data_IF_939749602729
#
_entry.id   IF_939749602729
#
_cell.length_a   1.000
_cell.length_b   1.000
_cell.length_c   1.000
_cell.angle_alpha   90.00
_cell.angle_beta   90.00
_cell.angle_gamma   90.00
#
_symmetry.space_group_name_H-M   'P 1'
#
loop_
_entity.id
_entity.type
_entity.pdbx_description
1 polymer ?
#
# COMPACT_ATOMS: atom_id res chain seq x y z
N UNK A 1 -45.05 12.43 13.87
CA UNK A 1 -45.02 13.95 13.93
C UNK A 1 -43.95 14.77 14.38
N UNK A 2 -42.50 14.99 13.91
CA UNK A 2 -41.37 15.23 14.26
C UNK A 2 -41.44 16.54 15.17
N UNK A 3 -41.59 16.49 16.57
CA UNK A 3 -41.69 17.30 18.01
C UNK A 3 -40.57 17.64 18.16
N UNK A 4 -39.37 16.95 17.96
CA UNK A 4 -38.36 17.62 18.10
C UNK A 4 -37.74 19.01 17.68
N UNK A 5 -37.93 18.61 16.20
CA UNK A 5 -37.28 20.39 16.32
C UNK A 5 -38.13 21.78 16.28
N UNK A 6 -39.26 21.68 16.93
CA UNK A 6 -40.24 22.70 17.04
C UNK A 6 -40.00 23.05 18.80
N UNK A 7 -39.51 21.92 19.41
CA UNK A 7 -39.42 21.79 20.46
C UNK A 7 -38.31 22.73 20.50
N UNK A 8 -36.77 22.44 20.05
CA UNK A 8 -35.19 22.90 19.82
C UNK A 8 -35.53 24.32 19.57
N UNK A 9 -36.55 24.25 18.58
CA UNK A 9 -36.84 26.37 18.25
C UNK A 9 -37.01 26.75 19.21
N UNK A 10 -38.05 26.27 19.71
CA UNK A 10 -38.62 26.86 21.14
C UNK A 10 -38.04 27.03 21.85
N UNK A 11 -37.23 25.89 22.54
CA UNK A 11 -35.94 26.07 23.20
C UNK A 11 -34.69 27.64 23.00
N UNK A 12 -34.56 27.47 21.59
CA UNK A 12 -33.28 28.58 21.47
C UNK A 12 -33.91 29.75 21.15
N UNK A 13 -35.19 30.40 21.02
CA UNK A 13 -35.75 31.15 21.02
C UNK A 13 -35.72 32.17 22.59
N UNK A 14 -36.23 30.96 23.44
CA UNK A 14 -36.72 31.43 24.57
C UNK A 14 -35.74 31.09 25.62
N UNK A 15 -34.45 30.61 25.39
CA UNK A 15 -33.23 30.45 26.61
C UNK A 15 -32.51 31.49 26.83
N UNK A 16 -32.63 32.95 26.21
CA UNK A 16 -31.91 34.22 26.32
C UNK A 16 -32.59 34.88 27.47
N UNK A 17 -34.31 34.83 27.26
CA UNK A 17 -35.31 35.51 28.18
C UNK A 17 -35.46 34.30 29.59
N UNK A 18 -35.21 33.16 29.86
CA UNK A 18 -34.72 32.31 30.77
C UNK A 18 -33.46 31.40 30.90
N UNK A 19 -32.76 32.38 31.37
CA UNK A 19 -31.26 31.70 31.56
C UNK A 19 -31.14 30.24 32.71
N UNK A 20 -32.31 30.55 33.64
CA UNK A 20 -32.39 29.10 34.49
C UNK A 20 -33.01 28.02 34.22
N UNK A 21 -33.23 28.40 32.46
CA UNK A 21 -33.67 26.54 31.95
C UNK A 21 -32.27 26.05 30.80
N UNK A 22 -30.91 26.91 31.31
CA UNK A 22 -29.87 26.36 31.02
C UNK A 22 -29.31 25.40 31.82
N UNK A 23 -29.30 23.77 31.17
CA UNK A 23 -28.64 22.45 31.41
C UNK A 23 -27.34 22.74 31.82
N UNK A 24 -26.84 22.33 33.44
CA UNK A 24 -25.73 22.61 33.39
C UNK A 24 -24.84 21.39 33.15
N UNK A 25 -23.76 21.13 32.14
CA UNK A 25 -23.22 19.84 31.82
C UNK A 25 -22.58 19.42 33.06
N UNK A 26 -22.75 18.31 32.76
CA UNK A 26 -21.68 17.68 33.92
C UNK A 26 -19.99 17.18 33.19
N UNK A 27 -19.21 17.95 33.15
CA UNK A 27 -18.21 17.94 32.64
C UNK A 27 -17.10 16.07 32.67
N UNK A 28 -17.91 15.08 34.17
CA UNK A 28 -17.37 13.84 33.93
C UNK A 28 -18.49 13.51 33.19
N UNK A 29 -19.15 13.23 33.91
CA UNK A 29 -20.62 12.51 32.60
C UNK A 29 -20.27 12.47 31.65
N UNK A 30 -20.23 13.43 30.79
CA UNK A 30 -20.20 14.21 29.28
C UNK A 30 -18.56 12.79 28.84
N UNK A 31 -17.61 13.24 29.70
CA UNK A 31 -16.31 12.32 29.09
C UNK A 31 -16.25 10.89 29.32
N UNK A 32 -17.01 10.00 30.36
CA UNK A 32 -17.40 9.21 30.19
C UNK A 32 -17.97 8.48 29.55
N UNK A 33 -19.14 9.21 28.76
CA UNK A 33 -20.36 8.86 28.06
C UNK A 33 -19.24 8.64 26.49
N UNK A 34 -18.86 9.65 26.27
CA UNK A 34 -17.69 9.91 24.85
C UNK A 34 -16.51 9.30 24.63
N UNK A 35 -16.16 8.12 26.11
CA UNK A 35 -14.90 7.39 25.94
C UNK A 35 -15.69 6.11 25.72
N UNK A 36 -17.34 6.02 25.82
CA UNK A 36 -17.75 4.65 25.16
C UNK A 36 -18.28 4.46 24.72
N UNK A 37 -18.68 5.79 23.61
CA UNK A 37 -18.92 6.04 22.26
C UNK A 37 -17.88 5.81 21.19
N UNK A 38 -17.00 6.10 21.98
CA UNK A 38 -15.36 5.78 20.96
C UNK A 38 -15.22 4.56 20.88
N UNK A 39 -15.63 3.98 22.26
CA UNK A 39 -15.13 2.19 22.36
C UNK A 39 -15.88 1.57 21.71
N UNK A 40 -16.96 1.46 21.62
CA UNK A 40 -18.14 1.17 20.87
C UNK A 40 -17.90 1.17 19.26
N UNK A 41 -17.56 2.51 18.97
CA UNK A 41 -17.31 3.44 17.03
C UNK A 41 -15.83 2.34 17.06
N UNK A 42 -15.24 1.72 17.85
CA UNK A 42 -13.55 0.84 17.77
C UNK A 42 -14.10 -0.46 17.43
N UNK A 43 -15.09 -0.98 17.93
CA UNK A 43 -15.84 -2.29 18.25
C UNK A 43 -17.01 -2.79 17.21
N UNK A 44 -17.57 -1.70 16.22
CA UNK A 44 -18.55 -1.88 15.43
C UNK A 44 -17.54 -1.86 14.06
N UNK A 45 -16.19 -1.09 13.98
CA UNK A 45 -15.59 -1.02 12.50
C UNK A 45 -14.35 -1.39 13.01
N UNK A 46 -13.93 -2.90 13.46
CA UNK A 46 -12.92 -3.73 13.58
C UNK A 46 -11.67 -3.80 12.24
N UNK A 47 -10.62 -3.07 12.42
CA UNK A 47 -10.01 -3.04 11.52
C UNK A 47 -9.89 -4.08 10.68
N UNK A 48 -10.06 -4.96 11.08
CA UNK A 48 -10.10 -6.43 10.37
C UNK A 48 -11.04 -6.56 9.23
N UNK A 49 -12.19 -6.02 9.52
CA UNK A 49 -13.38 -5.93 9.32
C UNK A 49 -13.67 -5.09 8.31
N UNK A 50 -13.14 -4.09 8.28
CA UNK A 50 -13.32 -2.97 7.73
C UNK A 50 -11.85 -3.01 6.12
N UNK A 51 -10.64 -3.43 6.67
CA UNK A 51 -10.01 -4.39 5.52
C UNK A 51 -10.40 -5.57 4.71
N UNK A 52 -10.96 -6.41 5.36
CA UNK A 52 -11.59 -7.23 4.70
C UNK A 52 -13.36 -6.90 3.67
N UNK A 53 -13.23 -5.93 4.16
CA UNK A 53 -14.74 -5.70 3.26
C UNK A 53 -13.83 -4.53 1.99
N UNK A 54 -13.20 -4.02 2.65
CA UNK A 54 -12.72 -3.10 1.38
C UNK A 54 -12.01 -4.12 0.25
N UNK A 55 -11.09 -5.06 0.84
CA UNK A 55 -10.68 -5.93 -0.64
C UNK A 55 -11.29 -6.95 -0.98
N UNK A 56 -12.89 -7.49 -0.41
CA UNK A 56 -13.47 -8.15 -1.16
C UNK A 56 -14.20 -6.99 -2.44
N UNK A 57 -14.37 -5.53 -1.92
CA UNK A 57 -15.05 -5.09 -3.30
C UNK A 57 -14.01 -4.82 -4.30
N UNK A 58 -12.51 -4.53 -3.96
CA UNK A 58 -11.67 -4.22 -5.08
C UNK A 58 -11.30 -6.12 -5.83
N UNK A 59 -11.42 -6.51 -4.96
CA UNK A 59 -11.10 -8.40 -5.62
C UNK A 59 -11.94 -8.85 -6.64
N UNK A 60 -13.11 -7.80 -6.74
CA UNK A 60 -14.35 -8.25 -8.00
C UNK A 60 -13.92 -7.39 -9.57
N UNK A 61 -13.25 -6.36 -9.26
CA UNK A 61 -13.00 -5.80 -10.54
C UNK A 61 -10.82 -5.84 -10.99
N UNK A 62 -10.76 -6.83 -10.50
CA UNK A 62 -9.14 -7.56 -10.60
C UNK A 62 -9.37 -8.35 -11.07
N UNK A 63 -8.96 -9.08 -12.20
CA UNK A 63 -8.66 -10.67 -12.49
C UNK A 63 -7.46 -10.67 -12.33
N UNK A 64 -7.20 -12.21 -11.83
CA UNK A 64 -5.69 -12.84 -11.29
C UNK A 64 -4.85 -12.75 -12.56
N UNK A 65 -3.94 -12.49 -12.16
CA UNK A 65 -2.74 -12.03 -12.71
C UNK A 65 -1.61 -13.48 -12.63
N UNK A 66 -1.39 -14.40 -13.46
CA UNK A 66 -0.90 -15.55 -14.29
C UNK A 66 0.54 -15.06 -14.90
N UNK A 67 1.16 -16.35 -14.80
CA UNK A 67 2.77 -15.87 -15.37
C UNK A 67 3.09 -15.93 -16.50
N UNK A 68 1.79 -16.02 -17.23
CA UNK A 68 1.66 -15.57 -18.67
C UNK A 68 1.31 -14.00 -18.95
N UNK A 69 0.75 -13.76 -18.32
CA UNK A 69 0.40 -12.26 -18.23
C UNK A 69 1.71 -11.00 -17.69
N UNK A 70 2.77 -11.67 -16.39
CA UNK A 70 3.91 -11.29 -16.48
C UNK A 70 4.72 -11.30 -17.45
N UNK A 71 5.19 -12.67 -18.06
CA UNK A 71 6.31 -12.74 -19.34
C UNK A 71 5.77 -12.04 -20.85
N UNK A 72 4.54 -11.72 -21.01
CA UNK A 72 4.18 -11.30 -22.04
C UNK A 72 3.79 -12.41 -23.75
N UNK A 73 4.47 -11.99 -24.52
CA UNK A 73 4.66 -12.78 -25.57
C UNK A 73 5.77 -14.07 -25.61
N UNK A 74 6.96 -13.95 -24.87
CA UNK A 74 7.19 -15.12 -24.31
C UNK A 74 7.16 -16.47 -24.16
N UNK A 75 7.85 -17.49 -24.74
CA UNK A 75 7.15 -18.44 -24.53
C UNK A 75 7.32 -18.59 -23.12
N UNK A 76 7.14 -18.56 -21.84
CA UNK A 76 7.86 -18.71 -20.47
C UNK A 76 7.15 -20.50 -20.32
N UNK A 77 6.36 -20.96 -21.04
CA UNK A 77 5.73 -22.49 -20.84
C UNK A 77 6.71 -23.40 -21.04
N UNK A 78 7.81 -22.74 -22.12
CA UNK A 78 9.28 -23.88 -21.98
C UNK A 78 9.93 -24.02 -20.87
N UNK A 79 9.88 -23.28 -20.19
CA UNK A 79 11.24 -22.55 -19.62
C UNK A 79 10.58 -23.21 -17.67
N UNK A 80 9.27 -22.48 -17.92
CA UNK A 80 8.71 -22.47 -16.29
C UNK A 80 7.13 -22.77 -15.99
N UNK A 81 7.29 -23.97 -15.41
CA UNK A 81 5.47 -23.77 -14.74
C UNK A 81 5.18 -23.63 -13.83
N UNK A 82 4.03 -23.58 -13.42
CA UNK A 82 3.00 -23.04 -11.97
C UNK A 82 1.97 -23.43 -11.95
N UNK A 83 1.21 -23.43 -11.12
CA UNK A 83 -0.16 -23.83 -11.17
C UNK A 83 -0.64 -22.44 -10.44
N UNK A 84 -0.18 -21.46 -9.59
CA UNK A 84 -0.45 -20.77 -8.88
C UNK A 84 -0.34 -19.36 -9.17
N UNK A 85 -1.61 -18.33 -8.95
CA UNK A 85 -1.92 -17.13 -9.34
C UNK A 85 -1.56 -16.24 -8.67
N UNK A 86 -1.03 -15.04 -8.71
CA UNK A 86 -1.52 -13.70 -7.66
C UNK A 86 -2.89 -12.74 -8.13
N UNK A 87 -3.24 -13.19 -6.73
CA UNK A 87 -4.44 -12.50 -7.04
C UNK A 87 -4.33 -10.74 -7.35
N UNK A 88 -5.73 -10.13 -8.38
CA UNK A 88 -5.15 -9.57 -9.20
C UNK A 88 -5.43 -7.63 -8.36
N UNK A 89 -6.04 -8.08 -6.96
CA UNK A 89 -5.73 -7.40 -6.11
C UNK A 89 -4.64 -6.70 -5.14
N UNK A 90 -4.28 -7.42 -5.62
CA UNK A 90 -2.38 -7.76 -4.99
C UNK A 90 -1.20 -7.11 -5.97
N UNK A 91 -1.78 -6.46 -7.23
CA UNK A 91 -0.92 -5.43 -8.06
C UNK A 91 -0.73 -4.10 -7.61
N UNK A 92 0.04 -3.42 -8.44
CA UNK A 92 0.26 -2.33 -8.38
C UNK A 92 -0.66 -1.51 -9.06
N UNK A 93 -1.83 -1.93 -9.76
CA UNK A 93 -2.29 -1.14 -10.85
C UNK A 93 -3.60 -1.33 -9.67
N UNK A 94 -3.95 -2.15 -9.13
CA UNK A 94 -5.00 -2.63 -8.36
C UNK A 94 -4.81 -1.79 -6.84
N UNK A 95 -3.59 -1.08 -6.70
CA UNK A 95 -3.16 -0.04 -5.43
C UNK A 95 -3.51 1.20 -5.95
N UNK A 96 -2.91 1.62 -6.87
CA UNK A 96 -2.79 3.22 -7.28
C UNK A 96 -4.07 3.28 -7.65
N UNK A 97 -5.06 2.15 -8.39
CA UNK A 97 -6.19 2.74 -9.05
C UNK A 97 -7.35 2.28 -7.70
N UNK A 98 -7.28 1.72 -6.98
CA UNK A 98 -8.48 0.98 -5.79
C UNK A 98 -8.40 1.24 -4.64
N UNK A 99 -7.04 0.19 -4.31
CA UNK A 99 -6.81 -0.07 -3.14
C UNK A 99 -6.75 1.18 -1.76
N UNK A 100 -5.73 1.90 -2.57
CA UNK A 100 -5.34 3.82 -2.08
C UNK A 100 -6.18 4.40 -1.94
N UNK A 101 -7.60 4.56 -2.85
CA UNK A 101 -8.66 5.42 -2.79
C UNK A 101 -9.65 4.79 -1.64
N UNK A 102 -9.80 3.79 -1.44
CA UNK A 102 -10.59 2.77 -0.78
C UNK A 102 -9.98 3.02 0.69
N UNK A 103 -8.79 2.79 1.00
CA UNK A 103 -8.38 3.00 2.46
C UNK A 103 -8.42 5.00 2.67
N UNK A 104 -8.27 5.71 1.73
CA UNK A 104 -8.36 6.73 2.00
C UNK A 104 -9.54 7.39 2.11
N UNK A 105 -10.73 6.77 1.56
CA UNK A 105 -12.19 6.63 1.92
C UNK A 105 -12.56 6.12 3.47
N UNK A 106 -11.80 4.91 3.72
CA UNK A 106 -12.38 4.13 5.25
C UNK A 106 -11.48 5.56 6.30
N UNK A 107 -10.60 5.91 6.09
CA UNK A 107 -9.96 6.87 7.06
C UNK A 107 -10.55 8.55 6.93
N UNK A 108 -10.91 9.16 5.71
CA UNK A 108 -11.82 9.76 5.08
C UNK A 108 -13.74 10.19 6.71
N UNK A 109 -14.27 8.55 6.44
CA UNK A 109 -15.41 8.11 7.21
C UNK A 109 -15.09 8.09 8.37
N UNK A 110 -13.69 7.64 8.91
CA UNK A 110 -13.47 7.69 10.37
C UNK A 110 -13.17 8.95 11.21
N UNK A 111 -12.47 9.84 9.96
CA UNK A 111 -12.16 11.26 10.77
C UNK A 111 -13.97 11.77 11.06
N UNK A 112 -14.46 12.00 9.66
CA UNK A 112 -15.88 12.22 10.34
C UNK A 112 -16.69 11.77 11.26
N UNK A 113 -16.40 10.43 11.32
CA UNK A 113 -17.10 9.81 12.79
C UNK A 113 -16.58 9.78 13.83
N UNK A 114 -15.35 10.63 14.16
CA UNK A 114 -14.19 10.88 15.67
C UNK A 114 -15.11 12.60 15.86
N UNK A 115 -14.94 13.30 14.63
CA UNK A 115 -15.25 14.86 14.64
C UNK A 115 -16.51 14.84 15.37
N UNK A 116 -18.07 13.95 15.11
CA UNK A 116 -18.92 13.91 15.21
C UNK A 116 -19.11 14.04 16.86
N UNK A 117 -18.56 13.04 17.22
CA UNK A 117 -17.97 12.65 18.47
C UNK A 117 -17.48 13.64 19.50
N UNK A 118 -16.48 14.35 19.14
CA UNK A 118 -15.15 15.18 19.55
C UNK A 118 -15.40 16.58 19.32
N UNK A 119 -16.67 17.43 18.37
CA UNK A 119 -16.44 18.80 18.47
C UNK A 119 -16.03 19.84 19.59
N UNK A 120 -16.21 19.34 20.64
CA UNK A 120 -15.58 20.03 22.15
C UNK A 120 -14.28 19.89 22.07
N UNK A 121 -12.58 20.58 21.19
CA UNK A 121 -11.66 20.45 21.36
C UNK A 121 -10.57 20.18 22.48
N UNK A 122 -11.00 19.63 23.48
CA UNK A 122 -10.68 19.61 24.69
C UNK A 122 -10.01 18.57 24.81
N UNK A 123 -10.04 17.43 24.38
CA UNK A 123 -9.88 16.03 24.76
C UNK A 123 -9.01 15.95 23.78
N UNK A 124 -7.54 15.01 23.41
CA UNK A 124 -6.61 14.98 22.89
C UNK A 124 -7.16 13.38 22.66
N UNK A 125 -7.05 13.43 20.90
CA UNK A 125 -7.41 11.92 20.46
C UNK A 125 -6.08 10.68 20.86
N UNK A 126 -6.98 9.13 21.11
CA UNK A 126 -5.54 8.96 21.68
C UNK A 126 -4.71 8.75 20.42
N UNK A 127 -3.96 8.52 21.06
CA UNK A 127 -3.30 7.93 19.22
C UNK A 127 -3.27 7.30 18.49
N UNK A 128 -3.67 6.12 19.06
CA UNK A 128 -4.42 4.56 18.42
C UNK A 128 -5.20 4.62 17.55
N UNK A 129 -6.08 5.87 18.14
CA UNK A 129 -7.14 6.08 16.82
C UNK A 129 -7.62 6.77 16.21
N UNK A 130 -6.26 7.59 16.10
CA UNK A 130 -5.90 8.89 14.52
C UNK A 130 -6.79 8.40 13.40
N UNK A 131 -7.20 8.88 12.23
CA UNK A 131 -7.46 9.08 11.40
C UNK A 131 -5.65 8.16 10.29
N UNK A 132 -5.01 8.90 10.59
CA UNK A 132 -3.33 9.43 10.14
C UNK A 132 -2.97 7.48 10.56
N UNK A 133 -2.99 6.93 11.77
CA UNK A 133 -2.38 5.90 12.51
C UNK A 133 -3.39 4.89 11.99
N UNK A 134 -4.70 5.02 11.32
CA UNK A 134 -5.37 3.80 11.03
C UNK A 134 -5.05 3.91 9.17
N UNK A 135 -4.70 5.09 8.85
CA UNK A 135 -4.18 5.01 7.25
C UNK A 135 -2.71 4.08 7.20
N UNK A 136 -1.97 4.23 8.36
CA UNK A 136 -0.26 3.57 8.32
C UNK A 136 -0.60 2.10 8.67
N UNK A 137 -1.42 1.81 9.67
CA UNK A 137 -1.80 0.39 9.52
C UNK A 137 -2.71 -0.14 8.66
N UNK A 138 -3.73 0.25 7.93
CA UNK A 138 -4.24 -0.58 7.34
C UNK A 138 -3.05 -0.51 5.91
N UNK A 139 -2.67 0.10 5.06
CA UNK A 139 -1.80 0.34 4.37
C UNK A 139 -0.39 -0.55 4.82
N UNK A 140 0.31 -0.64 5.45
CA UNK A 140 1.26 -1.97 6.31
C UNK A 140 0.83 -3.29 6.10
N UNK A 141 -0.67 -3.49 6.68
CA UNK A 141 -0.97 -4.62 6.31
C UNK A 141 -1.31 -5.16 5.25
N UNK A 142 -1.82 -4.27 4.08
CA UNK A 142 -1.80 -3.94 2.52
C UNK A 142 -0.72 -4.67 1.49
N UNK A 143 0.16 -3.99 2.54
CA UNK A 143 1.83 -4.42 1.61
C UNK A 143 2.08 -5.65 2.44
N UNK A 144 1.99 -6.16 3.44
CA UNK A 144 2.37 -6.99 4.05
C UNK A 144 1.59 -8.52 3.05
N UNK A 145 0.48 -8.22 3.26
CA UNK A 145 -0.61 -9.28 2.45
C UNK A 145 -0.34 -9.70 1.01
N UNK A 146 -0.15 -8.67 0.07
CA UNK A 146 0.96 -8.28 -1.34
C UNK A 146 2.10 -9.10 -1.19
N UNK A 147 3.39 -8.80 -0.59
CA UNK A 147 4.13 -9.53 -0.49
C UNK A 147 4.02 -10.90 -0.01
N UNK A 148 3.50 -11.23 0.46
CA UNK A 148 2.69 -12.76 0.56
C UNK A 148 2.51 -13.32 -0.29
N UNK A 149 1.41 -12.81 -1.26
CA UNK A 149 1.02 -12.84 -2.40
C UNK A 149 1.88 -13.65 -3.25
N UNK A 150 3.02 -12.32 -3.76
CA UNK A 150 4.17 -12.55 -4.46
C UNK A 150 4.78 -13.68 -3.95
N UNK A 151 5.47 -13.45 -2.96
CA UNK A 151 6.22 -15.03 -2.80
C UNK A 151 6.27 -15.69 -2.47
N UNK A 152 4.59 -15.96 -2.43
CA UNK A 152 4.15 -17.85 -2.62
C UNK A 152 4.04 -17.78 -3.73
N UNK A 153 3.42 -16.88 -5.47
CA UNK A 153 3.68 -17.39 -6.29
C UNK A 153 5.33 -17.57 -6.65
N UNK A 154 5.85 -16.67 -6.45
CA UNK A 154 7.29 -16.95 -7.02
C UNK A 154 7.69 -17.97 -6.52
N UNK A 155 7.55 -18.39 -4.91
CA UNK A 155 8.24 -19.71 -4.90
C UNK A 155 7.24 -20.99 -5.29
N UNK A 156 6.55 -20.84 -6.08
CA UNK A 156 5.45 -21.73 -6.93
C UNK A 156 6.05 -22.27 -8.04
N UNK A 157 6.75 -21.16 -8.95
CA UNK A 157 7.18 -21.38 -10.01
C UNK A 157 8.58 -22.39 -10.13
N UNK A 158 8.74 -23.66 -10.68
CA UNK A 158 9.47 -24.59 -11.21
C UNK A 158 9.76 -24.92 -12.29
N UNK A 159 11.51 -25.10 -12.82
CA UNK A 159 12.15 -25.00 -14.15
C UNK A 159 11.31 -26.40 -14.53
N UNK A 160 10.99 -26.54 -15.89
CA UNK A 160 11.02 -27.63 -16.83
C UNK A 160 11.93 -28.64 -17.25
N UNK A 161 11.95 -29.42 -16.56
CA UNK A 161 13.03 -30.60 -17.16
C UNK A 161 12.81 -30.83 -18.38
N UNK A 162 13.95 -30.67 -19.23
CA UNK A 162 14.15 -30.88 -20.34
C UNK A 162 14.14 -32.43 -20.64
N UNK A 163 13.65 -33.07 -21.37
CA UNK A 163 13.54 -34.75 -21.96
C UNK A 163 14.74 -34.47 -22.75
N UNK A 164 15.79 -34.07 -23.67
CA UNK A 164 16.98 -34.35 -24.02
C UNK A 164 18.11 -33.27 -24.06
N UNK A 165 19.17 -33.56 -24.05
CA UNK A 165 20.16 -32.63 -24.15
C UNK A 165 19.95 -31.34 -25.26
N UNK A 166 19.47 -31.49 -26.38
CA UNK A 166 18.92 -30.82 -27.34
C UNK A 166 18.36 -29.45 -26.35
N UNK A 167 16.65 -30.13 -25.87
CA UNK A 167 16.11 -29.17 -25.30
C UNK A 167 16.94 -28.43 -23.89
N UNK A 168 17.58 -28.92 -23.35
CA UNK A 168 18.34 -28.12 -22.70
C UNK A 168 19.46 -27.22 -22.86
N UNK A 169 19.84 -26.96 -24.37
CA UNK A 169 20.25 -26.43 -25.07
C UNK A 169 19.36 -25.20 -25.20
N UNK A 170 18.41 -25.27 -25.64
CA UNK A 170 17.48 -24.77 -26.26
C UNK A 170 17.27 -23.91 -25.16
N UNK A 171 16.88 -24.54 -24.58
CA UNK A 171 16.11 -24.03 -22.89
C UNK A 171 16.90 -22.89 -22.59
N UNK A 172 18.71 -23.41 -22.40
CA UNK A 172 19.33 -22.09 -21.92
C UNK A 172 19.39 -20.97 -23.33
N UNK A 173 19.52 -21.51 -24.30
CA UNK A 173 19.51 -20.27 -25.63
C UNK A 173 18.51 -19.50 -25.03
N UNK A 174 17.16 -19.66 -24.75
CA UNK A 174 16.21 -18.79 -24.91
C UNK A 174 16.19 -18.09 -23.35
N UNK A 175 17.24 -18.56 -22.46
CA UNK A 175 17.35 -18.23 -21.68
C UNK A 175 18.46 -16.83 -21.61
N UNK A 176 19.14 -16.72 -22.59
CA UNK A 176 20.06 -15.88 -22.68
C UNK A 176 19.80 -15.00 -23.58
N UNK A 177 18.72 -15.42 -24.08
CA UNK A 177 18.24 -14.06 -25.92
C UNK A 177 17.33 -13.47 -24.94
N UNK A 178 18.24 -11.99 -24.81
CA UNK A 178 18.01 -10.83 -23.97
C UNK A 178 16.52 -9.94 -24.88
N UNK A 179 16.19 -10.19 -25.89
CA UNK A 179 14.90 -10.01 -26.40
C UNK A 179 14.00 -10.83 -26.15
N UNK A 180 13.73 -12.29 -26.14
CA UNK A 180 13.15 -13.80 -26.14
C UNK A 180 12.84 -13.91 -24.76
N UNK A 181 13.61 -13.60 -23.19
CA UNK A 181 14.01 -14.29 -22.22
C UNK A 181 12.94 -14.06 -21.51
N UNK A 182 11.48 -15.52 -21.30
CA UNK A 182 10.67 -15.04 -20.17
C UNK A 182 11.38 -15.03 -18.69
N UNK A 183 12.63 -15.01 -18.39
CA UNK A 183 13.24 -14.57 -17.12
C UNK A 183 13.44 -13.41 -17.28
N UNK A 184 13.96 -12.45 -17.93
CA UNK A 184 14.06 -11.27 -18.24
C UNK A 184 12.67 -10.29 -18.33
N UNK A 185 11.71 -10.87 -19.04
CA UNK A 185 9.93 -10.15 -18.69
C UNK A 185 9.59 -10.45 -17.37
N UNK A 186 9.63 -11.22 -16.62
CA UNK A 186 9.40 -12.05 -15.41
C UNK A 186 10.15 -10.87 -14.66
N UNK A 187 11.41 -10.51 -14.59
CA UNK A 187 12.40 -10.10 -14.14
C UNK A 187 11.47 -8.14 -13.94
N UNK A 188 10.99 -7.82 -15.50
CA UNK A 188 11.15 -6.56 -15.96
C UNK A 188 9.40 -6.28 -14.56
N UNK A 189 8.57 -7.26 -14.89
CA UNK A 189 7.31 -7.19 -13.78
C UNK A 189 7.50 -7.30 -12.34
N UNK A 190 8.42 -8.07 -12.09
CA UNK A 190 8.79 -8.01 -10.51
C UNK A 190 9.16 -6.24 -10.39
N UNK A 191 10.08 -5.83 -11.47
CA UNK A 191 10.59 -4.08 -11.05
C UNK A 191 9.53 -3.26 -10.89
N UNK A 192 8.87 -3.58 -12.15
CA UNK A 192 7.49 -2.63 -11.69
C UNK A 192 6.34 -3.07 -10.52
N UNK A 193 6.04 -3.93 -9.84
CA UNK A 193 5.07 -4.27 -9.09
C UNK A 193 6.10 -4.24 -7.89
N UNK A 194 7.31 -4.70 -7.96
CA UNK A 194 7.54 -4.17 -6.25
C UNK A 194 7.68 -2.77 -6.20
N UNK A 195 7.41 -1.65 -7.00
CA UNK A 195 7.96 -0.66 -6.40
C UNK A 195 6.48 -0.18 -6.51
N UNK A 196 5.35 -1.01 -6.35
CA UNK A 196 4.50 -0.36 -5.94
C UNK A 196 4.21 0.29 -4.43
N UNK A 197 3.16 1.39 -4.50
CA UNK A 197 3.47 2.20 -2.95
C UNK A 197 4.88 2.99 -2.63
N UNK A 198 5.78 3.44 -3.45
CA UNK A 198 6.60 4.36 -3.44
C UNK A 198 6.53 5.26 -3.36
N UNK A 199 6.24 6.22 -2.47
CA UNK A 199 5.69 7.86 -2.69
C UNK A 199 6.46 8.47 -3.52
N UNK A 200 5.70 9.37 -4.58
CA UNK A 200 6.45 10.03 -5.60
C UNK A 200 6.82 11.33 -5.51
N UNK A 201 6.60 12.08 -3.97
CA UNK A 201 7.22 12.59 -3.37
C UNK A 201 8.97 12.38 -2.79
N UNK A 202 9.27 11.17 -2.16
CA UNK A 202 9.84 10.85 -2.09
C UNK A 202 11.10 10.60 -3.23
N UNK A 203 10.47 10.32 -4.47
CA UNK A 203 11.19 10.29 -5.53
C UNK A 203 11.66 11.78 -6.05
N UNK A 204 10.59 12.79 -6.11
CA UNK A 204 10.97 14.60 -6.23
C UNK A 204 11.96 14.92 -5.37
N UNK A 205 11.98 14.46 -3.89
CA UNK A 205 13.46 15.11 -3.28
C UNK A 205 14.18 14.38 -3.13
N UNK A 206 14.54 13.33 -3.51
CA UNK A 206 15.54 12.65 -3.95
C UNK A 206 16.02 13.73 -5.30
N UNK A 207 15.14 13.89 -6.04
CA UNK A 207 15.67 14.37 -7.30
C UNK A 207 16.09 15.72 -6.97
N UNK A 208 15.47 16.42 -6.41
CA UNK A 208 15.88 17.79 -5.91
C UNK A 208 17.17 17.79 -4.78
N UNK A 209 17.23 16.66 -3.96
CA UNK A 209 18.37 16.56 -3.04
C UNK A 209 19.68 16.21 -4.14
N UNK A 210 19.44 15.66 -5.00
CA UNK A 210 20.83 14.81 -6.00
C UNK A 210 21.15 16.56 -6.88
N UNK A 211 20.18 16.63 -7.04
CA UNK A 211 20.09 18.78 -8.09
C UNK A 211 21.02 19.52 -6.99
N UNK A 212 20.48 19.37 -5.90
CA UNK A 212 21.38 20.42 -4.73
C UNK A 212 22.84 19.99 -4.82
N UNK A 213 22.54 18.68 -4.59
CA UNK A 213 24.41 17.60 -4.40
C UNK A 213 25.24 18.08 -5.55
N UNK A 214 24.77 18.37 -6.97
CA UNK A 214 25.59 18.30 -8.05
C UNK A 214 25.99 19.79 -8.08
N UNK A 215 24.96 20.57 -7.66
CA UNK A 215 25.41 22.49 -7.79
C UNK A 215 26.31 22.93 -6.52
N UNK A 216 26.48 21.54 -5.27
CA UNK A 216 27.24 21.96 -4.55
C UNK A 216 28.52 21.06 -4.45
N UNK A 217 29.23 21.73 -5.30
CA UNK A 217 30.77 21.05 -6.05
C UNK A 217 32.01 21.16 -4.76
N UNK A 218 32.12 20.70 -3.77
CA UNK A 218 33.51 20.45 -3.13
C UNK A 218 33.67 19.59 -2.42
N UNK A 219 32.99 18.48 -2.29
CA UNK A 219 33.00 16.87 -2.37
C UNK A 219 32.86 16.41 -3.06
N UNK A 220 33.41 15.07 -3.64
CA UNK A 220 32.89 14.03 -4.75
C UNK A 220 32.71 12.95 -3.65
N UNK A 221 32.19 12.83 -2.94
CA UNK A 221 31.61 11.71 -2.00
C UNK A 221 30.78 10.85 -3.31
N UNK A 222 31.13 9.96 -3.97
CA UNK A 222 30.49 8.86 -3.99
C UNK A 222 28.74 8.97 -3.68
N UNK A 223 27.91 8.83 -4.73
CA UNK A 223 26.94 9.04 -4.71
C UNK A 223 26.05 8.14 -4.25
N UNK A 224 25.46 7.96 -3.04
CA UNK A 224 25.18 7.20 -2.03
C UNK A 224 23.30 6.37 -3.18
N UNK A 225 24.13 5.36 -3.96
CA UNK A 225 23.18 4.66 -4.63
C UNK A 225 22.23 3.92 -3.95
N UNK A 226 22.48 3.51 -3.00
CA UNK A 226 21.94 3.03 -2.11
C UNK A 226 20.28 4.54 -1.56
N UNK A 227 20.66 5.63 -2.08
CA UNK A 227 19.52 5.99 -1.56
C UNK A 227 18.06 5.49 -2.37
N UNK A 228 18.04 4.54 -2.85
CA UNK A 228 16.61 4.15 -4.04
C UNK A 228 15.78 4.47 -3.35
N UNK A 229 14.35 4.78 -3.66
CA UNK A 229 13.57 5.44 -2.67
C UNK A 229 12.66 4.40 -1.85
N UNK A 230 13.02 4.17 -0.56
CA UNK A 230 12.35 3.40 0.33
C UNK A 230 11.06 2.95 -0.09
N UNK A 231 10.83 1.41 -0.41
CA UNK A 231 9.36 1.50 -0.68
C UNK A 231 8.71 0.68 0.66
N UNK A 232 7.23 0.29 1.39
CA UNK A 232 6.92 -0.75 1.65
C UNK A 232 7.04 -2.00 0.97
N UNK A 233 7.54 -3.09 0.15
CA UNK A 233 7.92 -3.84 -0.53
C UNK A 233 9.71 -3.99 -0.80
N UNK A 234 10.36 -3.25 -0.25
CA UNK A 234 11.27 -3.38 0.03
C UNK A 234 12.37 -4.52 0.15
N UNK A 235 11.83 -5.14 1.81
CA UNK A 235 11.92 -6.20 2.36
C UNK A 235 11.55 -7.08 1.60
N UNK A 236 11.00 -7.62 0.46
CA UNK A 236 10.19 -8.72 -0.06
C UNK A 236 10.81 -8.75 -1.52
N UNK A 237 11.12 -7.45 -2.26
CA UNK A 237 11.36 -7.55 -3.47
C UNK A 237 12.96 -7.00 -3.37
N UNK A 238 13.55 -6.14 -2.66
CA UNK A 238 14.81 -5.46 -2.52
C UNK A 238 15.58 -6.69 -3.41
N UNK A 239 16.04 -7.97 -2.58
CA UNK A 239 16.82 -8.82 -2.59
C UNK A 239 16.75 -9.04 -4.63
N UNK A 240 15.74 -9.29 -5.36
CA UNK A 240 15.46 -9.13 -6.53
C UNK A 240 15.91 -8.42 -7.47
N UNK A 241 15.36 -7.65 -6.74
CA UNK A 241 15.43 -5.72 -7.39
C UNK A 241 16.84 -5.45 -7.54
N UNK A 242 17.84 -5.77 -6.52
CA UNK A 242 19.36 -5.20 -6.47
C UNK A 242 19.83 -5.98 -7.89
N UNK A 243 19.56 -7.41 -7.65
CA UNK A 243 19.93 -8.33 -8.68
C UNK A 243 19.87 -7.22 -10.09
N UNK A 244 18.66 -6.91 -10.92
CA UNK A 244 18.36 -6.16 -11.65
C UNK A 244 19.43 -5.12 -11.95
N UNK A 245 19.66 -4.27 -10.82
CA UNK A 245 20.31 -2.79 -10.81
C UNK A 245 21.57 -3.16 -11.13
N UNK A 246 22.16 -3.96 -10.73
CA UNK A 246 24.15 -4.66 -10.96
C UNK A 246 23.99 -4.61 -12.12
N UNK A 247 23.37 -4.35 -13.48
CA UNK A 247 23.34 -4.78 -15.02
C UNK A 247 22.97 -3.59 -15.66
N UNK A 248 22.78 -3.09 -14.81
CA UNK A 248 22.40 -1.39 -15.22
C UNK A 248 24.20 -0.11 -14.66
N UNK A 249 25.13 -0.75 -13.86
CA UNK A 249 26.33 -0.06 -13.31
C UNK A 249 27.21 -1.00 -14.32
N UNK A 250 27.44 -1.01 -15.46
CA UNK A 250 28.22 -1.49 -16.04
C UNK A 250 29.54 -0.80 -16.52
N UNK A 251 30.07 -0.54 -15.12
CA UNK A 251 31.52 0.34 -14.60
C UNK A 251 32.59 -0.95 -14.82
N UNK A 252 33.58 -1.02 -15.46
CA UNK A 252 34.32 -1.93 -16.16
C UNK A 252 35.57 -1.77 -14.94
N UNK A 253 35.62 -3.06 -13.96
CA UNK A 253 36.37 -3.37 -13.33
C UNK A 253 36.11 -5.05 -12.56
N UNK A 254 36.11 -5.71 -13.30
CA UNK A 254 36.70 -7.19 -12.30
C UNK A 254 38.20 -7.38 -12.78
N UNK A 255 39.26 -6.93 -12.15
CA UNK A 255 40.18 -7.11 -11.83
C UNK A 255 39.97 -8.15 -10.41
N UNK A 256 40.46 -9.90 -11.23
CA UNK A 256 41.25 -10.53 -10.11
C UNK A 256 41.95 -11.09 -11.37
#
# INVERSE_FOLDING_TARGET
>A
QYEGPRQLAFLAQNLPSHPAWKIASDPQLVATTRSALLRLIGQRNAESALYQKMLVQVSRNYADMRLTDMTGDTDASRLFTTDDVVPGMFTRQAWDDAVQPAIDKVVSERRDEIDWVLSDNRHPVMQDISPEALKARLTERYFTDYASAWLDFLNSIRWQKAATLSDAIDQLTLMADVRQSPLVALMNTLNTQGRAGQQQEALTDSLVKSAKNLLSTDDAKAIDQKAGAHGPLDAAFGPVLGLMDTKGSGDNSLSL
#
